data_IF_363378783623
#
_entry.id   IF_363378783623
#
_cell.length_a   1.000
_cell.length_b   1.000
_cell.length_c   1.000
_cell.angle_alpha   90.00
_cell.angle_beta   90.00
_cell.angle_gamma   90.00
#
_symmetry.space_group_name_H-M   'P 1'
#
loop_
_entity.id
_entity.type
_entity.pdbx_description
1 polymer ?
#
# COMPACT_ATOMS: atom_id res chain seq x y z
N UNK A 1 11.06 -2.74 -12.47
CA UNK A 1 10.91 -2.46 -14.07
C UNK A 1 9.87 -0.69 -14.25
N UNK A 2 10.89 0.15 -14.62
CA UNK A 2 10.08 1.20 -15.08
C UNK A 2 9.33 1.06 -16.62
N UNK A 3 7.91 1.74 -16.77
CA UNK A 3 6.71 1.52 -18.20
C UNK A 3 7.73 2.85 -18.58
N UNK A 4 8.56 3.04 -19.91
CA UNK A 4 9.20 4.61 -20.47
C UNK A 4 8.05 5.14 -20.98
N UNK A 5 7.14 4.40 -22.00
CA UNK A 5 5.99 4.79 -22.40
C UNK A 5 6.87 4.37 -24.08
N UNK A 6 5.94 5.10 -25.07
CA UNK A 6 6.02 5.41 -26.44
C UNK A 6 6.57 6.89 -26.54
N UNK A 7 7.64 7.18 -27.50
CA UNK A 7 8.01 8.38 -27.75
C UNK A 7 7.22 9.24 -28.46
N UNK A 8 6.28 8.38 -29.33
CA UNK A 8 5.81 9.46 -30.86
C UNK A 8 4.17 9.48 -29.90
N UNK A 9 4.06 9.07 -28.75
CA UNK A 9 2.26 8.72 -27.93
C UNK A 9 2.25 9.74 -26.73
N UNK A 10 1.21 10.19 -26.62
CA UNK A 10 1.02 10.99 -25.39
C UNK A 10 0.84 9.15 -24.36
N UNK A 11 1.71 9.83 -23.36
CA UNK A 11 2.31 8.72 -22.28
C UNK A 11 1.31 8.67 -21.04
N UNK A 12 0.21 8.32 -20.57
CA UNK A 12 -0.48 8.69 -19.52
C UNK A 12 -0.10 7.67 -18.30
N UNK A 13 0.40 8.32 -16.93
CA UNK A 13 0.98 7.17 -16.27
C UNK A 13 0.04 7.53 -14.89
N UNK A 14 -0.83 6.14 -14.63
CA UNK A 14 -1.93 5.90 -13.50
C UNK A 14 -1.00 5.55 -12.32
N UNK A 15 -1.62 6.66 -11.41
CA UNK A 15 -0.57 6.44 -9.60
C UNK A 15 -1.31 5.67 -9.04
N UNK A 16 -1.65 4.58 -8.63
CA UNK A 16 -2.47 4.39 -7.69
C UNK A 16 -2.14 4.88 -6.34
N UNK A 17 -2.88 5.15 -5.05
CA UNK A 17 -2.46 5.76 -3.80
C UNK A 17 -3.59 5.34 -2.68
N UNK A 18 -3.11 5.66 -1.65
CA UNK A 18 -3.60 5.94 -0.71
C UNK A 18 -3.17 7.03 0.10
N UNK A 19 -4.09 7.73 0.93
CA UNK A 19 -3.77 8.55 1.49
C UNK A 19 -4.45 8.67 3.09
N UNK A 20 -3.16 7.92 3.68
CA UNK A 20 -3.48 7.97 5.13
C UNK A 20 -3.04 8.46 6.14
N UNK A 21 -3.87 9.41 6.71
CA UNK A 21 -3.07 10.60 7.94
C UNK A 21 -3.16 9.96 9.08
N UNK A 22 -1.47 9.88 9.37
CA UNK A 22 -1.33 9.62 10.65
C UNK A 22 -2.08 10.21 11.83
N UNK A 23 -3.30 9.93 12.05
CA UNK A 23 -4.04 10.95 12.83
C UNK A 23 -4.52 12.35 12.59
N UNK A 24 -5.95 12.42 12.61
CA UNK A 24 -6.62 13.71 11.68
C UNK A 24 -7.95 13.87 12.46
N UNK A 25 -9.02 12.94 11.65
CA UNK A 25 -10.51 13.14 12.87
C UNK A 25 -10.61 11.80 14.00
N UNK A 26 -9.76 11.15 13.68
CA UNK A 26 -9.49 9.47 14.09
C UNK A 26 -8.05 9.51 14.82
N UNK A 27 -8.02 8.86 15.60
CA UNK A 27 -6.59 8.64 16.51
C UNK A 27 -5.85 7.49 15.45
N UNK A 28 -4.57 7.57 15.29
CA UNK A 28 -4.24 6.39 14.37
C UNK A 28 -4.45 4.66 14.79
N UNK A 29 -4.81 4.37 15.93
CA UNK A 29 -5.62 3.13 16.25
C UNK A 29 -6.80 3.08 15.34
N UNK A 30 -7.75 4.21 15.89
CA UNK A 30 -8.79 4.14 14.88
C UNK A 30 -8.91 3.87 13.37
N UNK A 31 -8.05 5.00 12.63
CA UNK A 31 -8.07 5.16 11.35
C UNK A 31 -7.34 3.70 10.92
N UNK A 32 -6.33 2.70 11.99
CA UNK A 32 -5.93 1.43 11.83
C UNK A 32 -6.47 0.40 11.56
N UNK A 33 -7.57 0.59 12.55
CA UNK A 33 -8.59 -0.79 12.83
C UNK A 33 -9.72 -0.54 12.04
N UNK A 34 -10.02 0.66 11.86
CA UNK A 34 -11.36 0.79 11.23
C UNK A 34 -12.25 1.16 12.32
N UNK A 35 -12.76 1.78 13.17
CA UNK A 35 -13.13 1.96 14.16
C UNK A 35 -13.39 3.12 14.07
N UNK A 36 -15.17 3.63 15.00
CA UNK A 36 -15.74 4.90 14.75
C UNK A 36 -16.06 4.77 12.98
N UNK A 37 -16.75 4.29 12.81
CA UNK A 37 -17.00 4.23 11.25
C UNK A 37 -17.69 5.35 10.90
N UNK A 38 -18.97 5.94 11.65
CA UNK A 38 -19.63 6.84 11.62
C UNK A 38 -18.43 8.81 11.68
N UNK A 39 -17.46 8.34 11.38
CA UNK A 39 -16.69 9.96 11.87
C UNK A 39 -16.18 9.52 10.05
N UNK A 40 -15.35 8.27 10.29
CA UNK A 40 -15.16 8.22 8.48
C UNK A 40 -14.66 6.47 8.79
N UNK A 41 -15.41 5.72 7.29
CA UNK A 41 -14.96 4.32 6.80
C UNK A 41 -13.89 4.01 6.57
N UNK A 42 -12.91 4.69 6.74
CA UNK A 42 -11.54 4.06 6.80
C UNK A 42 -10.93 3.30 7.96
N UNK A 43 -10.37 1.69 7.44
CA UNK A 43 -9.83 1.14 7.97
C UNK A 43 -8.66 0.69 7.14
N UNK A 44 -7.30 0.95 7.34
CA UNK A 44 -6.05 0.77 7.22
C UNK A 44 -5.17 0.05 6.84
N UNK A 45 -5.33 -1.49 8.33
CA UNK A 45 -5.25 -2.81 7.88
C UNK A 45 -5.57 -3.82 6.53
N UNK A 46 -6.83 -3.02 6.00
CA UNK A 46 -7.87 -3.64 5.28
C UNK A 46 -7.35 -2.59 3.63
N UNK A 47 -7.27 -2.27 3.92
CA UNK A 47 -6.52 -1.09 2.74
C UNK A 47 -5.02 -1.68 1.93
N UNK A 48 -4.24 -2.46 3.13
CA UNK A 48 -3.24 -2.53 2.88
C UNK A 48 -2.87 -4.45 2.74
N UNK A 49 -3.97 -4.95 2.90
CA UNK A 49 -4.17 -6.72 2.99
C UNK A 49 -4.65 -6.50 1.16
N UNK A 50 -5.79 -5.45 0.97
CA UNK A 50 -6.31 -5.78 -0.27
C UNK A 50 -5.50 -5.34 -1.07
N UNK A 51 -4.71 -4.52 -1.08
CA UNK A 51 -3.65 -3.75 -2.21
C UNK A 51 -2.74 -5.24 -2.11
N UNK A 52 -1.86 -5.63 -1.20
CA UNK A 52 -0.98 -7.03 -1.25
C UNK A 52 -1.87 -7.78 -2.28
N UNK A 53 -3.18 -8.30 -2.49
CA UNK A 53 -3.71 -9.52 -3.14
C UNK A 53 -4.08 -9.37 -4.14
N UNK A 54 -4.25 -7.57 -4.71
CA UNK A 54 -4.57 -7.18 -5.88
C UNK A 54 -3.43 -7.28 -6.70
N UNK A 55 -1.94 -6.85 -6.29
CA UNK A 55 -0.30 -6.74 -6.71
C UNK A 55 -0.27 -8.00 -7.03
N UNK A 56 -0.69 -9.18 -5.84
CA UNK A 56 -0.75 -10.88 -6.63
C UNK A 56 -1.50 -10.83 -7.64
N UNK A 57 -2.43 -10.92 -7.86
CA UNK A 57 -3.50 -11.43 -8.67
C UNK A 57 -3.31 -10.72 -9.93
N UNK A 58 -2.21 -9.53 -10.25
CA UNK A 58 -1.74 -8.64 -11.34
C UNK A 58 -0.80 -8.45 -11.45
N UNK A 59 0.40 -8.73 -12.21
CA UNK A 59 1.68 -8.15 -12.27
C UNK A 59 2.39 -7.04 -13.02
N UNK A 60 0.92 -6.66 -13.67
CA UNK A 60 1.11 -5.27 -14.29
C UNK A 60 0.48 -4.20 -13.42
N UNK A 61 0.04 -4.26 -12.11
CA UNK A 61 -0.32 -3.30 -11.46
C UNK A 61 0.44 -2.77 -10.55
N UNK A 62 0.32 -1.56 -10.02
CA UNK A 62 0.94 -0.39 -9.50
C UNK A 62 0.69 0.10 -8.71
N UNK A 63 1.39 -0.21 -7.23
CA UNK A 63 0.54 0.75 -6.15
C UNK A 63 2.17 1.47 -5.13
N UNK A 64 1.66 2.81 -4.65
CA UNK A 64 2.89 3.60 -4.10
C UNK A 64 2.03 3.92 -2.57
N UNK A 65 2.69 3.20 -1.49
CA UNK A 65 2.19 3.42 -0.18
C UNK A 65 3.26 4.71 0.97
N UNK A 66 2.76 5.83 1.48
CA UNK A 66 3.90 6.41 2.07
C UNK A 66 3.77 6.75 3.44
N UNK A 67 2.58 6.02 4.20
CA UNK A 67 2.44 6.12 5.97
C UNK A 67 3.66 4.98 6.56
N UNK A 68 4.40 5.19 6.86
CA UNK A 68 5.26 4.43 7.13
C UNK A 68 4.58 3.60 9.06
N UNK A 69 4.33 4.89 9.45
CA UNK A 69 3.75 4.66 10.85
C UNK A 69 2.46 2.95 10.91
N UNK A 70 1.78 3.55 9.84
CA UNK A 70 0.42 2.25 9.57
C UNK A 70 1.21 0.99 9.26
N UNK A 71 2.35 1.36 8.07
CA UNK A 71 2.67 0.07 7.26
C UNK A 71 3.62 -0.87 8.27
N UNK A 72 4.31 -0.36 9.19
CA UNK A 72 5.43 -0.96 9.79
C UNK A 72 4.26 -1.85 10.99
N UNK A 73 3.42 -1.03 11.56
CA UNK A 73 2.15 -1.83 12.30
C UNK A 73 1.86 -2.88 11.57
N UNK A 74 1.53 -2.99 10.85
CA UNK A 74 0.93 -4.02 9.72
C UNK A 74 1.98 -5.15 9.55
N UNK A 75 3.07 -4.82 9.23
CA UNK A 75 4.23 -5.55 8.97
C UNK A 75 4.45 -6.62 10.42
N UNK A 76 4.81 -5.76 11.38
CA UNK A 76 5.21 -6.67 12.50
C UNK A 76 3.87 -7.99 12.48
N UNK A 77 2.40 -7.74 12.48
CA UNK A 77 1.02 -8.51 12.41
C UNK A 77 1.37 -9.68 11.63
N UNK A 78 1.69 -9.16 10.06
CA UNK A 78 2.10 -10.73 9.52
C UNK A 78 2.57 -12.01 9.55
N UNK A 79 2.16 -12.27 9.23
CA UNK A 79 3.25 -14.15 8.88
C UNK A 79 3.98 -14.08 7.90
N UNK A 80 4.91 -15.03 7.99
CA UNK A 80 5.90 -14.69 7.37
C UNK A 80 5.85 -15.23 5.53
N UNK A 81 4.67 -16.05 5.43
CA UNK A 81 4.30 -16.00 4.36
C UNK A 81 3.98 -14.69 3.03
N UNK A 82 3.20 -14.05 4.05
CA UNK A 82 2.54 -12.12 3.72
C UNK A 82 3.87 -11.65 3.74
N UNK A 83 4.63 -11.59 3.99
CA UNK A 83 5.94 -10.61 4.48
C UNK A 83 6.54 -11.08 3.18
N UNK A 84 7.14 -12.23 2.96
CA UNK A 84 7.57 -12.72 1.43
C UNK A 84 6.77 -12.27 0.63
N UNK A 85 5.32 -12.16 0.78
CA UNK A 85 4.82 -11.80 -0.89
C UNK A 85 4.98 -10.25 -0.91
N UNK A 86 5.34 -9.56 0.19
CA UNK A 86 5.72 -8.25 0.32
C UNK A 86 7.07 -7.78 -0.42
N UNK A 87 7.51 -8.95 0.19
CA UNK A 87 9.32 -8.50 -0.27
C UNK A 87 9.27 -8.88 -1.82
N UNK A 88 8.63 -9.86 -2.24
CA UNK A 88 8.70 -10.13 -3.50
C UNK A 88 8.15 -8.93 -4.43
N UNK A 89 7.06 -8.36 -4.38
CA UNK A 89 6.00 -7.02 -4.56
C UNK A 89 6.95 -5.89 -4.99
N UNK A 90 7.71 -5.88 -3.82
CA UNK A 90 8.84 -4.49 -3.85
C UNK A 90 10.02 -4.99 -4.35
N UNK A 91 10.73 -5.82 -4.75
CA UNK A 91 11.69 -6.49 -5.39
C UNK A 91 11.45 -6.39 -7.22
N UNK A 92 10.08 -6.88 -7.42
CA UNK A 92 9.99 -6.92 -8.61
C UNK A 92 9.47 -5.03 -9.13
N UNK A 93 8.77 -4.63 -8.12
CA UNK A 93 8.53 -3.07 -8.20
C UNK A 93 7.10 -2.52 -8.59
N UNK A 94 6.04 -3.66 -8.20
CA UNK A 94 4.84 -3.70 -8.05
C UNK A 94 4.51 -3.21 -7.03
N UNK A 95 5.20 -2.93 -5.68
CA UNK A 95 5.13 -2.37 -4.65
C UNK A 95 6.00 -1.24 -4.35
N UNK A 96 5.72 0.21 -3.84
CA UNK A 96 6.88 0.71 -3.90
C UNK A 96 6.01 1.31 -2.59
N UNK A 97 7.30 1.19 -1.52
CA UNK A 97 7.49 1.81 -0.17
C UNK A 97 9.11 2.23 0.66
N UNK A 98 9.04 2.63 1.29
CA UNK A 98 10.32 2.49 2.07
C UNK A 98 11.04 1.29 2.25
N UNK A 99 12.32 1.56 1.85
CA UNK A 99 12.68 -0.39 1.68
C UNK A 99 13.26 -0.51 2.93
N UNK A 100 13.71 0.71 3.40
CA UNK A 100 14.42 0.51 5.10
C UNK A 100 13.87 -0.57 6.27
N UNK A 101 12.44 -0.38 5.51
CA UNK A 101 11.72 -1.39 6.71
C UNK A 101 11.66 -2.89 6.32
N UNK A 102 11.79 -3.35 5.33
CA UNK A 102 11.00 -4.25 4.53
C UNK A 102 12.58 -5.39 4.28
#
# INVERSE_FOLDING_TARGET
SCNLGKSDKLNVHIVAHTHDDVGWLKTVDQYYYGSRGEITRKGIQYILDSVVQALVDNSDRRFIYVEMAFFWRWWNQQSDDMREKVKRLVNEGSYQSNLSII
#
